data_IF_051301042089
#
_entry.id   IF_051301042089
#
_cell.length_a   1.000
_cell.length_b   1.000
_cell.length_c   1.000
_cell.angle_alpha   90.00
_cell.angle_beta   90.00
_cell.angle_gamma   90.00
#
_symmetry.space_group_name_H-M   'P 1'
#
loop_
_entity.id
_entity.type
_entity.pdbx_description
1 polymer ?
#
# COMPACT_ATOMS: atom_id res chain seq x y z
N UNK A 1 23.36 8.14 33.78
CA UNK A 1 24.00 9.69 33.60
C UNK A 1 24.52 9.45 32.19
N UNK A 2 24.22 9.96 31.02
CA UNK A 2 24.71 10.62 29.70
C UNK A 2 23.82 12.31 29.36
N UNK A 3 24.43 13.41 29.51
CA UNK A 3 23.85 14.71 29.17
C UNK A 3 22.97 14.48 28.13
N UNK A 4 22.13 15.71 27.79
CA UNK A 4 21.53 16.08 27.24
C UNK A 4 22.00 17.88 27.01
N UNK A 5 22.78 17.87 25.85
CA UNK A 5 23.81 19.69 25.43
C UNK A 5 22.64 19.92 25.08
N UNK A 6 22.05 21.13 25.68
CA UNK A 6 21.34 22.40 25.21
C UNK A 6 22.13 23.70 24.35
N UNK A 7 21.87 23.91 23.32
CA UNK A 7 22.35 24.92 22.83
C UNK A 7 21.38 25.77 22.31
N UNK A 8 20.71 26.87 22.22
CA UNK A 8 19.93 27.74 21.32
C UNK A 8 20.49 29.13 20.61
N UNK A 9 20.34 28.32 19.02
CA UNK A 9 20.32 29.73 18.42
C UNK A 9 19.29 29.89 17.22
N UNK A 10 19.34 31.16 16.65
CA UNK A 10 18.07 31.54 16.23
C UNK A 10 18.18 30.79 14.84
N UNK A 11 18.47 29.69 14.18
CA UNK A 11 18.92 29.14 13.15
C UNK A 11 18.21 27.39 13.66
N UNK A 12 16.89 27.16 12.46
CA UNK A 12 16.10 26.10 12.89
C UNK A 12 17.43 24.81 12.34
N UNK A 13 17.64 24.25 13.65
CA UNK A 13 18.46 23.13 13.28
C UNK A 13 17.77 21.95 13.09
N UNK A 14 18.26 21.28 12.16
CA UNK A 14 17.60 19.80 11.71
C UNK A 14 17.42 18.73 12.42
N UNK A 15 16.84 18.44 13.33
CA UNK A 15 16.89 17.42 15.00
C UNK A 15 16.97 15.99 14.50
N UNK A 16 17.57 15.51 14.58
CA UNK A 16 17.71 13.69 13.70
C UNK A 16 17.49 12.83 15.33
N UNK A 17 16.57 11.49 14.44
CA UNK A 17 16.50 10.88 15.77
C UNK A 17 17.37 9.15 14.82
N UNK A 18 17.50 8.48 15.55
CA UNK A 18 17.81 7.17 14.69
C UNK A 18 17.21 5.50 15.53
N UNK A 19 16.88 4.76 15.04
CA UNK A 19 16.49 3.09 15.11
C UNK A 19 16.84 2.38 14.25
N UNK A 20 16.50 1.05 14.15
CA UNK A 20 16.64 0.30 13.92
C UNK A 20 15.03 0.00 12.79
N UNK A 21 15.26 -1.03 11.61
CA UNK A 21 14.33 -1.00 10.96
C UNK A 21 14.70 -2.40 10.36
N UNK A 22 14.12 -3.36 10.73
CA UNK A 22 14.72 -4.57 10.14
C UNK A 22 16.10 -4.93 10.54
N UNK A 23 17.12 -5.28 9.76
CA UNK A 23 18.37 -4.72 9.78
C UNK A 23 19.35 -3.42 8.81
N UNK A 24 17.90 -2.69 8.70
CA UNK A 24 18.84 -1.20 8.32
C UNK A 24 18.78 0.03 9.43
N UNK A 25 19.87 0.68 9.69
CA UNK A 25 19.53 1.85 10.61
C UNK A 25 18.39 2.83 9.77
N UNK A 26 17.58 3.00 10.65
CA UNK A 26 16.51 4.71 10.18
C UNK A 26 17.18 5.65 10.77
N UNK A 27 17.50 6.61 10.25
CA UNK A 27 17.48 7.94 10.18
C UNK A 27 16.41 8.84 9.86
N UNK A 28 16.10 9.27 10.92
CA UNK A 28 14.75 10.55 10.75
C UNK A 28 15.37 12.00 11.15
N UNK A 29 15.02 12.84 10.29
CA UNK A 29 15.88 14.23 10.29
C UNK A 29 14.57 14.98 10.19
N UNK A 30 14.45 16.04 11.33
CA UNK A 30 12.66 16.96 11.18
C UNK A 30 13.40 18.17 11.37
N UNK A 31 12.64 18.88 11.04
CA UNK A 31 12.75 20.66 10.78
C UNK A 31 11.07 21.00 10.82
N UNK A 32 10.30 21.93 11.66
CA UNK A 32 9.44 22.40 12.03
C UNK A 32 9.75 24.54 11.09
N UNK A 33 8.14 24.75 10.77
CA UNK A 33 8.48 26.24 10.33
C UNK A 33 9.02 26.27 8.91
N UNK A 34 9.29 25.42 8.29
CA UNK A 34 9.79 25.51 6.91
C UNK A 34 9.44 26.03 6.08
N UNK A 35 9.69 27.29 5.45
CA UNK A 35 8.66 27.60 4.42
C UNK A 35 8.65 26.78 3.09
N UNK A 36 7.09 26.37 2.57
CA UNK A 36 7.19 25.56 1.27
C UNK A 36 7.74 25.67 0.12
N UNK A 37 7.68 26.91 0.36
CA UNK A 37 8.61 27.56 -1.17
C UNK A 37 9.11 28.86 -1.06
N UNK A 38 10.27 29.01 -1.93
CA UNK A 38 10.67 30.82 -1.91
C UNK A 38 9.90 31.92 -1.75
N UNK A 39 9.22 32.69 -0.94
CA UNK A 39 8.76 33.79 -1.13
C UNK A 39 7.79 34.03 0.23
N UNK A 40 7.25 35.53 0.59
CA UNK A 40 7.23 36.42 1.81
C UNK A 40 5.43 35.67 2.65
N UNK A 41 5.01 35.12 1.35
CA UNK A 41 3.57 33.87 2.10
C UNK A 41 3.43 33.15 1.65
N UNK A 42 4.99 32.19 2.16
CA UNK A 42 5.04 31.02 1.88
C UNK A 42 4.24 30.21 2.79
N UNK A 43 3.80 29.03 2.95
CA UNK A 43 2.80 28.55 4.03
C UNK A 43 4.00 27.66 4.90
N UNK A 44 4.16 27.82 5.96
CA UNK A 44 4.93 27.21 7.03
C UNK A 44 4.33 25.60 6.91
N UNK A 45 5.99 24.71 7.14
CA UNK A 45 5.01 23.23 7.28
C UNK A 45 5.91 22.34 8.59
N UNK A 46 6.31 21.59 8.91
CA UNK A 46 6.60 20.58 9.60
C UNK A 46 7.13 19.70 8.52
N UNK A 47 8.47 19.84 8.33
CA UNK A 47 9.32 18.63 7.68
C UNK A 47 9.90 17.46 8.06
N UNK A 48 9.93 16.33 7.76
CA UNK A 48 10.68 15.32 8.37
C UNK A 48 11.22 14.30 7.34
N UNK A 49 11.99 13.70 7.18
CA UNK A 49 12.74 12.23 6.33
C UNK A 49 13.22 11.36 7.39
N UNK A 50 13.23 10.47 6.43
CA UNK A 50 13.32 8.90 6.99
C UNK A 50 14.76 8.35 5.38
N UNK A 51 15.69 8.05 6.08
CA UNK A 51 16.82 7.10 5.55
C UNK A 51 17.10 5.88 6.08
N UNK A 52 17.00 5.35 4.93
CA UNK A 52 17.01 3.97 5.77
C UNK A 52 18.72 3.12 4.65
N UNK A 53 19.62 2.57 5.96
CA UNK A 53 20.78 2.36 5.55
C UNK A 53 21.43 1.22 5.89
N UNK A 54 21.92 -0.07 4.93
CA UNK A 54 22.02 -1.18 5.11
C UNK A 54 23.62 -0.95 6.13
N UNK A 55 24.27 -2.04 6.70
CA UNK A 55 25.33 -2.37 7.04
C UNK A 55 26.71 -2.33 6.61
N UNK A 56 26.52 -1.81 5.05
CA UNK A 56 27.40 -1.60 4.32
C UNK A 56 27.23 0.01 3.74
N UNK A 57 26.59 0.64 4.50
CA UNK A 57 26.36 2.22 4.34
C UNK A 57 25.58 2.72 3.40
N UNK A 58 25.63 1.61 2.51
CA UNK A 58 24.24 1.93 1.63
C UNK A 58 22.82 2.66 1.32
N UNK A 59 22.35 3.51 0.72
CA UNK A 59 21.31 3.55 1.18
C UNK A 59 20.02 3.19 0.47
N UNK A 60 19.41 2.19 1.21
CA UNK A 60 18.02 2.06 0.30
C UNK A 60 16.83 2.47 0.29
N UNK A 61 16.65 2.77 1.18
CA UNK A 61 15.12 3.86 0.91
C UNK A 61 15.68 5.44 1.68
N UNK A 62 14.97 6.52 1.19
CA UNK A 62 14.56 7.65 0.91
C UNK A 62 13.35 8.36 0.99
N UNK A 63 13.32 9.16 1.76
CA UNK A 63 11.84 10.01 1.57
C UNK A 63 11.53 11.22 2.59
N UNK A 64 10.86 12.00 2.10
CA UNK A 64 9.96 12.88 3.17
C UNK A 64 8.85 13.27 2.49
N UNK A 65 8.18 14.05 4.07
CA UNK A 65 6.98 14.63 4.22
C UNK A 65 7.36 16.12 5.02
N UNK A 66 6.01 16.52 4.69
CA UNK A 66 5.25 17.35 5.25
C UNK A 66 3.68 17.67 5.65
N UNK A 67 3.99 17.98 7.03
CA UNK A 67 2.74 17.87 7.98
C UNK A 67 2.68 19.35 8.53
N UNK A 68 1.15 19.16 8.75
CA UNK A 68 0.96 20.15 9.45
C UNK A 68 0.91 20.48 11.17
N UNK A 69 1.17 18.90 12.01
CA UNK A 69 1.39 18.43 13.30
C UNK A 69 2.96 18.80 13.50
N UNK A 70 3.00 19.64 14.45
CA UNK A 70 4.47 19.84 15.33
C UNK A 70 5.01 18.42 15.15
N UNK A 71 6.36 18.25 15.09
CA UNK A 71 7.37 17.38 14.77
C UNK A 71 8.28 17.47 16.52
N UNK A 72 8.60 16.19 16.60
CA UNK A 72 9.52 16.30 17.98
C UNK A 72 9.72 14.48 17.96
N UNK A 73 10.97 14.50 18.46
CA UNK A 73 11.82 13.16 18.59
C UNK A 73 10.59 11.93 19.54
N UNK A 74 9.26 12.32 19.84
CA UNK A 74 8.60 11.41 20.29
C UNK A 74 7.56 10.94 19.25
N UNK A 75 7.35 11.47 18.10
CA UNK A 75 6.53 11.67 17.13
C UNK A 75 6.47 11.40 15.45
N UNK A 76 8.50 11.66 15.73
CA UNK A 76 8.29 11.73 13.97
C UNK A 76 8.43 10.16 13.40
N UNK A 77 8.45 9.23 14.21
CA UNK A 77 8.51 7.91 13.85
C UNK A 77 7.24 7.93 13.09
N UNK A 78 5.98 7.83 14.17
CA UNK A 78 4.23 7.79 13.90
C UNK A 78 4.27 8.37 12.46
N UNK A 79 4.82 9.90 12.53
CA UNK A 79 4.23 10.64 11.25
C UNK A 79 4.82 9.79 10.28
N UNK A 80 6.24 9.19 9.99
CA UNK A 80 6.98 8.70 9.07
C UNK A 80 5.94 7.68 8.70
N UNK A 81 6.13 6.64 9.74
CA UNK A 81 4.84 5.07 9.32
C UNK A 81 3.68 5.91 8.72
N UNK A 82 2.72 6.79 9.07
CA UNK A 82 1.52 7.08 8.42
C UNK A 82 2.23 7.27 6.99
N UNK A 83 2.84 8.52 6.93
CA UNK A 83 3.21 8.91 5.32
C UNK A 83 3.35 7.64 4.66
N UNK A 84 4.39 6.63 5.19
CA UNK A 84 4.22 5.12 4.41
C UNK A 84 3.51 4.65 3.79
N UNK A 85 2.37 4.72 5.10
CA UNK A 85 1.12 4.02 4.64
C UNK A 85 0.45 4.75 3.62
N UNK A 86 0.75 5.69 3.47
CA UNK A 86 -0.21 6.67 2.60
C UNK A 86 0.48 6.49 1.01
N UNK A 87 1.57 6.21 1.10
CA UNK A 87 2.52 6.04 -0.28
C UNK A 87 2.14 4.37 -0.48
N UNK A 88 2.34 3.43 0.43
CA UNK A 88 1.67 2.05 0.26
C UNK A 88 0.17 2.00 -0.18
N UNK A 89 -0.82 2.68 0.39
CA UNK A 89 -2.02 2.85 -0.34
C UNK A 89 -2.36 3.14 -1.95
N UNK A 90 -1.24 4.19 -1.97
CA UNK A 90 -1.17 5.03 -3.77
C UNK A 90 -0.17 3.88 -4.15
N UNK A 91 0.48 3.60 -3.90
CA UNK A 91 1.22 2.29 -4.79
C UNK A 91 0.76 0.71 -5.34
N UNK A 92 0.38 0.29 -4.29
CA UNK A 92 -0.09 -0.86 -4.13
C UNK A 92 -1.88 -0.99 -4.35
N UNK A 93 -2.56 -0.20 -3.76
CA UNK A 93 -4.11 -0.30 -3.79
C UNK A 93 -4.25 0.01 -4.99
N UNK A 94 -3.82 1.88 -5.44
CA UNK A 94 -4.35 2.18 -6.52
C UNK A 94 -3.76 2.09 -7.59
N UNK A 95 -2.31 1.05 -7.73
CA UNK A 95 -2.19 0.17 -8.97
C UNK A 95 -2.53 -0.94 -9.17
N UNK A 96 -3.09 -1.23 -8.00
CA UNK A 96 -4.49 -2.59 -8.39
C UNK A 96 -5.28 -2.32 -9.12
N UNK A 97 -6.08 -1.54 -8.99
CA UNK A 97 -7.26 -1.17 -9.09
C UNK A 97 -6.90 -0.38 -10.64
N UNK A 98 -5.93 0.18 -11.31
CA UNK A 98 -5.36 0.50 -12.24
C UNK A 98 -4.81 -0.41 -13.32
N UNK A 99 -4.25 -1.32 -12.87
CA UNK A 99 -3.35 -2.32 -13.70
C UNK A 99 -4.05 -3.90 -13.72
N UNK A 100 -4.40 -4.24 -12.30
CA UNK A 100 -4.40 -5.52 -12.02
C UNK A 100 -5.85 -6.13 -12.61
N UNK A 101 -6.47 -5.98 -13.47
CA UNK A 101 -7.72 -6.34 -14.12
C UNK A 101 -8.99 -5.41 -13.59
N UNK A 102 -8.79 -4.21 -12.95
CA UNK A 102 -9.84 -3.60 -12.94
C UNK A 102 -10.03 -2.31 -13.68
N UNK A 103 -9.38 -2.38 -14.32
CA UNK A 103 -8.70 -1.10 -15.40
C UNK A 103 -9.79 0.10 -14.74
N UNK A 104 -9.48 0.95 -13.94
CA UNK A 104 -10.04 1.96 -13.68
C UNK A 104 -9.79 3.34 -13.88
N UNK A 105 -8.48 3.44 -14.99
CA UNK A 105 -8.34 4.59 -15.48
C UNK A 105 -9.51 4.26 -16.67
N UNK A 106 -9.72 3.43 -17.64
CA UNK A 106 -10.43 3.26 -18.54
C UNK A 106 -11.74 3.21 -18.53
N UNK A 107 -12.26 4.15 -17.45
CA UNK A 107 -13.95 3.94 -17.25
C UNK A 107 -14.34 4.38 -18.74
N UNK A 108 -15.08 3.13 -19.68
CA UNK A 108 -15.85 3.30 -20.62
C UNK A 108 -16.79 4.50 -20.78
N UNK A 109 -16.42 5.82 -20.70
CA UNK A 109 -17.66 6.85 -20.40
C UNK A 109 -17.27 8.16 -21.34
N UNK A 110 -17.40 7.29 -22.31
CA UNK A 110 -18.13 8.77 -23.33
C UNK A 110 -19.35 8.88 -23.54
N UNK A 111 -20.03 8.16 -22.54
CA UNK A 111 -21.80 8.13 -22.40
C UNK A 111 -22.53 9.51 -21.59
N UNK A 112 -23.51 9.91 -22.32
CA UNK A 112 -24.18 11.00 -22.14
C UNK A 112 -24.90 10.52 -20.89
N UNK A 113 -24.61 10.82 -19.58
CA UNK A 113 -25.00 11.28 -18.18
C UNK A 113 -24.59 10.23 -17.45
N UNK A 114 -23.76 9.81 -16.15
CA UNK A 114 -24.08 9.11 -15.25
C UNK A 114 -23.33 7.80 -15.15
N UNK A 115 -23.22 7.24 -16.65
CA UNK A 115 -22.69 5.63 -16.79
C UNK A 115 -21.14 5.99 -16.48
N UNK A 116 -20.21 6.44 -16.38
CA UNK A 116 -18.71 6.89 -15.92
C UNK A 116 -19.05 5.97 -14.42
N UNK A 117 -19.84 7.06 -13.68
CA UNK A 117 -19.66 7.27 -12.50
C UNK A 117 -20.52 5.12 -11.61
N UNK A 118 -21.43 5.31 -12.76
CA UNK A 118 -21.58 3.41 -12.19
C UNK A 118 -20.62 2.60 -12.55
N UNK A 119 -20.02 2.06 -13.68
CA UNK A 119 -18.79 1.51 -13.83
C UNK A 119 -17.75 1.79 -13.20
N UNK A 120 -17.63 2.87 -12.20
CA UNK A 120 -16.62 3.29 -11.68
C UNK A 120 -17.24 2.28 -10.03
N UNK A 121 -18.42 2.57 -10.03
CA UNK A 121 -18.95 2.45 -8.20
C UNK A 121 -18.77 0.25 -8.33
N UNK A 122 -19.12 -0.08 -9.79
CA UNK A 122 -19.35 -1.42 -10.45
C UNK A 122 -17.31 -2.15 -9.93
N UNK A 123 -16.81 -1.12 -10.69
CA UNK A 123 -15.65 -1.66 -10.31
C UNK A 123 -15.00 -1.84 -8.60
N UNK A 124 -15.19 -0.46 -8.04
CA UNK A 124 -14.99 -0.21 -6.55
C UNK A 124 -15.83 -1.17 -5.75
N UNK A 125 -16.80 -1.72 -6.43
CA UNK A 125 -17.96 -2.78 -5.32
C UNK A 125 -16.72 -4.19 -5.80
N UNK A 126 -16.86 -4.65 -7.01
CA UNK A 126 -16.02 -5.89 -7.40
C UNK A 126 -14.46 -6.04 -6.65
N UNK A 127 -14.13 -4.61 -6.38
CA UNK A 127 -12.39 -4.69 -5.68
C UNK A 127 -13.26 -4.93 -4.01
N UNK A 128 -14.41 -4.59 -4.04
CA UNK A 128 -14.33 -4.74 -2.15
C UNK A 128 -14.51 -6.19 -2.26
N UNK A 129 -15.71 -6.81 -2.78
CA UNK A 129 -16.48 -8.26 -3.16
C UNK A 129 -14.82 -9.21 -2.99
N UNK A 130 -14.21 -8.88 -3.75
CA UNK A 130 -12.53 -9.69 -4.12
C UNK A 130 -11.59 -9.39 -2.54
N UNK A 131 -11.90 -8.10 -2.04
CA UNK A 131 -11.02 -8.43 -0.65
C UNK A 131 -11.53 -9.09 0.33
N UNK A 132 -13.29 -9.03 0.22
CA UNK A 132 -13.70 -9.60 1.48
C UNK A 132 -13.87 -10.90 1.25
N UNK A 133 -13.50 -11.62 -0.08
CA UNK A 133 -13.36 -12.74 -0.14
C UNK A 133 -11.88 -13.42 0.34
N UNK A 134 -11.12 -12.80 -0.15
CA UNK A 134 -9.25 -13.10 0.63
C UNK A 134 -9.49 -13.03 1.74
N UNK A 135 -10.27 -12.30 2.61
CA UNK A 135 -10.53 -11.83 3.81
C UNK A 135 -11.20 -13.07 4.66
N UNK A 136 -12.25 -13.74 4.10
CA UNK A 136 -13.07 -14.05 5.07
C UNK A 136 -13.77 -15.82 4.71
N UNK A 137 -12.85 -15.86 3.40
CA UNK A 137 -13.11 -16.92 2.37
C UNK A 137 -11.91 -17.84 2.39
N UNK A 138 -11.70 -18.69 3.50
CA UNK A 138 -10.54 -19.61 3.68
C UNK A 138 -10.11 -20.24 2.79
N UNK A 139 -11.05 -21.23 2.13
CA UNK A 139 -10.57 -21.67 0.86
C UNK A 139 -10.57 -21.17 -0.29
N UNK A 140 -11.67 -19.68 -0.45
CA UNK A 140 -11.05 -19.00 -1.47
C UNK A 140 -9.44 -18.47 -1.54
N UNK A 141 -8.94 -18.08 -0.43
CA UNK A 141 -7.53 -17.90 -0.17
C UNK A 141 -6.53 -19.19 -0.36
N UNK A 142 -7.33 -20.27 -0.06
CA UNK A 142 -6.40 -21.23 -0.12
C UNK A 142 -6.19 -21.21 -1.76
N UNK A 143 -7.21 -21.91 -2.55
CA UNK A 143 -7.19 -21.90 -4.04
C UNK A 143 -6.12 -20.68 -4.80
N UNK A 144 -6.77 -19.40 -4.11
CA UNK A 144 -5.63 -17.75 -4.77
C UNK A 144 -4.15 -18.07 -4.30
N UNK A 145 -4.10 -18.43 -3.25
CA UNK A 145 -2.60 -18.88 -2.67
C UNK A 145 -1.84 -19.58 -3.89
N UNK A 146 -2.29 -20.52 -4.64
CA UNK A 146 -1.90 -21.66 -5.67
C UNK A 146 -1.75 -21.19 -6.99
N UNK A 147 -2.16 -19.72 -7.33
CA UNK A 147 -2.63 -19.58 -8.63
C UNK A 147 -1.70 -18.21 -8.46
N UNK A 148 -1.24 -18.22 -9.90
CA UNK A 148 0.03 -17.06 -9.80
C UNK A 148 -0.62 -15.81 -10.18
N UNK A 149 -2.05 -15.50 -10.71
CA UNK A 149 -2.82 -14.25 -10.42
C UNK A 149 -4.48 -14.21 -10.36
N UNK A 150 -5.08 -13.47 -10.03
CA UNK A 150 -6.90 -12.75 -9.81
C UNK A 150 -7.71 -13.17 -11.42
N UNK A 151 -6.92 -12.99 -12.41
CA UNK A 151 -7.49 -13.03 -13.81
C UNK A 151 -7.29 -14.96 -14.10
N UNK A 152 -5.98 -15.24 -13.69
CA UNK A 152 -6.42 -17.13 -13.65
C UNK A 152 -7.11 -18.16 -12.90
N UNK A 153 -7.54 -17.31 -11.40
CA UNK A 153 -8.72 -17.82 -10.93
C UNK A 153 -10.07 -18.09 -11.16
N UNK A 154 -10.46 -16.41 -11.93
CA UNK A 154 -11.44 -16.36 -12.80
C UNK A 154 -11.68 -17.08 -13.41
N UNK A 155 -10.81 -17.20 -14.60
CA UNK A 155 -11.01 -18.17 -15.98
C UNK A 155 -11.26 -19.65 -15.78
N UNK A 156 -10.23 -19.98 -14.52
CA UNK A 156 -10.62 -21.37 -13.56
C UNK A 156 -12.05 -21.84 -13.80
N UNK A 157 -12.71 -20.87 -13.01
CA UNK A 157 -13.92 -20.78 -12.11
C UNK A 157 -14.86 -20.95 -13.59
N UNK A 158 -14.55 -19.93 -14.48
CA UNK A 158 -15.63 -19.88 -15.58
C UNK A 158 -15.48 -21.23 -16.77
N UNK A 159 -14.31 -21.47 -16.78
CA UNK A 159 -14.76 -23.19 -17.57
C UNK A 159 -15.18 -24.13 -16.34
N UNK A 160 -14.75 -24.18 -14.85
CA UNK A 160 -15.49 -25.60 -14.37
C UNK A 160 -17.01 -25.33 -14.30
N UNK A 161 -17.16 -24.12 -14.15
CA UNK A 161 -18.75 -23.16 -14.46
C UNK A 161 -19.14 -23.92 -15.71
N UNK A 162 -18.61 -23.53 -16.73
CA UNK A 162 -19.01 -23.96 -17.83
C UNK A 162 -18.90 -25.41 -18.30
N UNK A 163 -18.20 -26.65 -17.45
CA UNK A 163 -18.17 -27.83 -18.04
C UNK A 163 -18.85 -28.88 -16.84
N UNK A 164 -18.71 -28.35 -16.13
CA UNK A 164 -19.12 -28.70 -14.64
C UNK A 164 -20.27 -28.70 -13.73
N UNK A 165 -21.52 -29.44 -13.53
CA UNK A 165 -22.35 -29.04 -12.27
C UNK A 165 -21.64 -28.98 -10.57
N UNK A 166 -21.80 -27.69 -10.42
CA UNK A 166 -21.63 -27.92 -8.75
C UNK A 166 -22.97 -27.26 -7.54
N UNK A 167 -23.20 -27.77 -6.99
CA UNK A 167 -24.20 -27.77 -5.74
C UNK A 167 -24.15 -26.47 -4.89
N UNK A 168 -22.33 -25.79 -5.31
CA UNK A 168 -22.22 -25.10 -3.91
C UNK A 168 -21.09 -24.35 -4.22
N UNK A 169 -21.31 -23.17 -3.97
CA UNK A 169 -19.33 -22.56 -3.96
C UNK A 169 -18.43 -22.97 -3.07
N UNK A 170 -18.61 -23.54 -2.31
CA UNK A 170 -17.79 -24.53 -1.17
C UNK A 170 -17.78 -26.28 -1.95
N UNK A 171 -18.39 -26.82 -2.80
CA UNK A 171 -18.12 -27.63 -3.71
C UNK A 171 -16.98 -27.67 -4.54
N UNK A 172 -17.26 -26.43 -5.18
CA UNK A 172 -16.36 -25.66 -6.45
C UNK A 172 -14.95 -26.06 -5.98
N UNK A 173 -14.92 -24.80 -4.65
CA UNK A 173 -13.73 -24.31 -4.38
C UNK A 173 -12.91 -25.51 -3.36
N UNK A 174 -13.73 -26.47 -3.17
CA UNK A 174 -12.98 -27.96 -2.51
C UNK A 174 -12.47 -28.65 -3.84
N UNK A 175 -13.30 -28.67 -5.41
CA UNK A 175 -13.01 -28.96 -6.13
C UNK A 175 -11.38 -28.78 -6.94
N UNK A 176 -11.30 -27.47 -6.99
CA UNK A 176 -9.99 -26.48 -6.97
C UNK A 176 -9.13 -26.57 -6.49
N UNK A 177 -8.96 -27.05 -4.87
CA UNK A 177 -7.96 -27.65 -4.40
C UNK A 177 -7.47 -28.98 -4.52
N UNK A 178 -8.60 -30.05 -4.85
CA UNK A 178 -8.26 -31.05 -4.82
C UNK A 178 -7.23 -31.55 -6.09
N UNK A 179 -7.21 -30.40 -7.38
CA UNK A 179 -6.21 -30.35 -8.62
C UNK A 179 -5.15 -29.83 -8.67
N UNK A 180 -4.58 -29.01 -7.17
CA UNK A 180 -3.72 -28.21 -7.01
C UNK A 180 -2.38 -29.58 -6.23
N UNK A 181 -2.93 -30.45 -5.27
CA UNK A 181 -2.32 -31.19 -4.62
C UNK A 181 -1.93 -32.38 -5.64
N UNK A 182 -2.64 -32.58 -6.97
CA UNK A 182 -1.82 -33.99 -7.89
C UNK A 182 -0.44 -33.60 -8.45
N UNK A 183 0.17 -34.43 -8.17
CA UNK A 183 2.01 -34.72 -8.76
C UNK A 183 1.74 -34.66 -10.11
N UNK A 184 2.29 -33.98 -11.22
CA UNK A 184 2.49 -33.60 -12.03
C UNK A 184 2.70 -35.05 -12.55
N UNK A 185 1.53 -35.96 -12.64
CA UNK A 185 1.45 -37.19 -14.08
C UNK A 185 1.88 -36.71 -15.42
N UNK A 186 2.78 -36.63 -15.95
CA UNK A 186 2.71 -36.55 -17.43
C UNK A 186 3.54 -35.35 -18.55
#
# INVERSE_FOLDING_TARGET
MKGYGCGVTHDGEIKIASNYIGRCLGTYRYLNEVPLRDSNDALLVNWCELITTREDGSVQYRNAWASSHRIDGHNVELLVKAGRARWKIENEGNNTLKTKGYHFEHNFGHGKQHLANLLATMILLAFLMHTCFDWLDERCRAVRSTLPSRPTFFEHVRTLLYDLPFDSWDHLLSFMLRKVDAPDTG
#
